data_IF_478992741764
#
_entry.id   IF_478992741764
#
_cell.length_a   1.000
_cell.length_b   1.000
_cell.length_c   1.000
_cell.angle_alpha   90.00
_cell.angle_beta   90.00
_cell.angle_gamma   90.00
#
_symmetry.space_group_name_H-M   'P 1'
#
loop_
_entity.id
_entity.type
_entity.pdbx_description
1 polymer ?
#
# COMPACT_ATOMS: atom_id res chain seq x y z
N UNK A 1 13.76 42.38 22.39
CA UNK A 1 14.17 41.02 21.29
C UNK A 1 14.10 39.91 22.61
N UNK A 2 13.66 38.85 21.84
CA UNK A 2 13.97 37.30 21.84
C UNK A 2 12.44 36.56 21.43
N UNK A 3 12.46 36.32 20.25
CA UNK A 3 11.55 35.59 19.58
C UNK A 3 10.59 34.52 20.46
N UNK A 4 9.62 35.29 20.76
CA UNK A 4 8.10 34.46 19.93
C UNK A 4 7.74 33.93 19.03
N UNK A 5 8.08 34.15 17.93
CA UNK A 5 8.13 33.26 16.74
C UNK A 5 8.64 31.85 16.35
N UNK A 6 9.33 31.16 17.23
CA UNK A 6 9.70 29.72 16.76
C UNK A 6 9.13 29.13 17.82
N UNK A 7 7.87 28.70 18.08
CA UNK A 7 6.99 27.66 19.05
C UNK A 7 6.00 27.64 18.25
N UNK A 8 5.41 27.97 17.12
CA UNK A 8 4.66 27.62 15.88
C UNK A 8 5.38 27.44 14.34
N UNK A 9 6.45 27.39 14.59
CA UNK A 9 7.12 26.38 13.52
C UNK A 9 6.82 25.04 14.00
N UNK A 10 6.65 23.97 13.12
CA UNK A 10 7.11 22.54 12.81
C UNK A 10 5.67 21.77 13.77
N UNK A 11 4.49 22.09 13.43
CA UNK A 11 3.92 20.89 12.96
C UNK A 11 4.60 20.48 12.15
N UNK A 12 4.97 19.33 11.82
CA UNK A 12 6.22 18.37 11.15
C UNK A 12 5.57 19.09 9.33
N UNK A 13 6.84 19.76 8.45
CA UNK A 13 5.79 19.81 7.41
C UNK A 13 5.26 18.18 6.77
N UNK A 14 6.13 17.24 7.43
CA UNK A 14 5.31 16.31 6.96
C UNK A 14 3.85 15.71 7.20
N UNK A 15 3.34 16.39 8.23
CA UNK A 15 1.84 16.69 8.50
C UNK A 15 0.88 16.92 7.18
N UNK A 16 1.15 17.38 6.42
CA UNK A 16 0.79 17.78 4.72
C UNK A 16 0.93 16.86 4.07
N UNK A 17 1.59 15.48 4.10
CA UNK A 17 1.52 14.79 2.84
C UNK A 17 0.79 14.40 2.29
N UNK A 18 -0.61 14.19 3.19
CA UNK A 18 -1.54 13.80 2.72
C UNK A 18 -2.59 14.81 1.88
N UNK A 19 -3.07 15.76 2.24
CA UNK A 19 -3.06 17.08 1.28
C UNK A 19 -2.58 16.69 -0.16
N UNK A 20 -1.31 16.68 0.21
CA UNK A 20 -0.85 16.84 -0.91
C UNK A 20 -1.58 16.16 -2.12
N UNK A 21 -1.36 14.91 -1.61
CA UNK A 21 -2.22 13.50 -2.26
C UNK A 21 -3.48 13.96 -2.77
N UNK A 22 -4.16 14.65 -1.80
CA UNK A 22 -5.76 14.98 -2.37
C UNK A 22 -5.65 15.78 -2.80
N UNK A 23 -5.11 16.41 -3.17
CA UNK A 23 -5.50 18.46 -4.08
C UNK A 23 -4.47 17.82 -5.68
N UNK A 24 -3.58 16.67 -5.56
CA UNK A 24 -2.69 16.47 -7.19
C UNK A 24 -1.87 17.02 -6.27
N UNK A 25 -1.52 17.81 -5.48
CA UNK A 25 -0.28 18.67 -5.48
C UNK A 25 1.40 18.18 -5.86
N UNK A 26 1.51 18.26 -6.94
CA UNK A 26 2.80 17.75 -7.31
C UNK A 26 4.06 18.80 -7.21
N UNK A 27 3.93 19.71 -6.97
CA UNK A 27 4.58 20.65 -6.57
C UNK A 27 5.10 21.20 -5.01
N UNK A 28 4.02 21.01 -4.12
CA UNK A 28 4.19 20.30 -2.38
C UNK A 28 4.90 19.04 -2.79
N UNK A 29 4.49 17.78 -3.62
CA UNK A 29 5.04 17.17 -3.53
C UNK A 29 6.80 16.85 -3.53
N UNK A 30 7.25 17.72 -5.03
CA UNK A 30 8.55 18.01 -5.17
C UNK A 30 9.11 18.48 -4.45
N UNK A 31 8.37 19.58 -3.82
CA UNK A 31 9.32 20.50 -2.58
C UNK A 31 9.25 19.45 -1.28
N UNK A 32 8.93 18.81 -0.67
CA UNK A 32 9.00 18.20 0.16
C UNK A 32 9.64 16.40 0.32
N UNK A 33 10.06 16.31 -0.84
CA UNK A 33 10.61 14.89 -1.67
C UNK A 33 12.23 15.29 -1.59
N UNK A 34 12.25 16.95 -2.35
CA UNK A 34 13.74 17.11 -2.32
C UNK A 34 14.29 17.70 -0.90
N UNK A 35 13.37 17.89 0.21
CA UNK A 35 14.26 18.31 1.41
C UNK A 35 14.39 16.98 2.42
N UNK A 36 13.89 15.57 1.77
CA UNK A 36 13.12 15.04 3.23
C UNK A 36 13.41 13.63 2.29
N UNK A 37 13.50 13.61 0.98
CA UNK A 37 13.92 12.15 0.18
C UNK A 37 12.24 11.75 -0.03
N UNK A 38 12.48 11.05 -1.41
CA UNK A 38 11.12 10.57 -2.21
C UNK A 38 10.30 9.62 -1.11
N UNK A 39 10.92 8.79 -0.52
CA UNK A 39 10.13 8.43 0.48
C UNK A 39 10.06 8.61 1.83
N UNK A 40 9.82 9.73 1.72
CA UNK A 40 9.69 10.85 3.48
C UNK A 40 8.02 10.50 3.41
N UNK A 41 7.93 10.43 4.11
CA UNK A 41 6.26 9.70 5.49
C UNK A 41 5.74 9.97 6.49
N UNK A 42 4.58 10.75 6.74
CA UNK A 42 4.01 10.95 7.96
C UNK A 42 3.99 10.51 9.32
N UNK A 43 3.43 10.70 10.38
CA UNK A 43 3.64 10.05 11.47
C UNK A 43 3.38 8.65 11.62
N UNK A 44 1.73 8.38 10.57
CA UNK A 44 1.89 7.06 10.12
C UNK A 44 2.92 6.16 9.35
N UNK A 45 4.18 6.31 9.27
CA UNK A 45 5.14 6.38 8.35
C UNK A 45 4.72 6.00 6.78
N UNK A 46 3.30 6.51 6.77
CA UNK A 46 2.84 6.44 5.22
C UNK A 46 3.80 7.08 4.45
N UNK A 47 4.23 6.79 3.08
CA UNK A 47 4.57 7.90 1.88
C UNK A 47 3.86 8.36 0.91
N UNK A 48 4.12 9.08 -0.30
CA UNK A 48 3.11 9.30 -0.73
C UNK A 48 2.82 8.44 -1.65
N UNK A 49 3.42 7.22 -1.90
CA UNK A 49 3.38 6.09 -2.67
C UNK A 49 1.94 5.10 -1.80
N UNK A 50 1.99 4.92 -0.58
CA UNK A 50 1.34 4.10 0.35
C UNK A 50 -0.49 5.34 0.26
N UNK A 51 -0.21 6.76 0.70
CA UNK A 51 -1.34 7.73 0.31
C UNK A 51 -1.76 7.33 -0.99
N UNK A 52 -1.17 7.64 -1.92
CA UNK A 52 -1.72 7.76 -3.53
C UNK A 52 -2.38 5.72 -3.28
N UNK A 53 -1.86 4.91 -3.62
CA UNK A 53 -2.50 3.80 -3.29
C UNK A 53 -3.53 3.81 -2.79
N UNK A 54 -3.61 3.73 -1.35
CA UNK A 54 -5.03 4.02 -0.77
C UNK A 54 -6.14 4.81 -1.05
N UNK A 55 -5.89 5.79 -1.58
CA UNK A 55 -6.83 6.53 -2.43
C UNK A 55 -7.40 6.08 -3.58
N UNK A 56 -6.94 5.40 -4.13
CA UNK A 56 -7.24 4.93 -5.81
C UNK A 56 -6.60 5.81 -6.95
N UNK A 57 -5.60 6.84 -6.49
CA UNK A 57 -4.73 8.07 -7.03
C UNK A 57 -3.76 7.83 -7.63
N UNK A 58 -3.94 6.99 -8.84
CA UNK A 58 -3.11 6.57 -10.46
C UNK A 58 -2.47 7.55 -10.75
N UNK A 59 -2.83 8.93 -10.98
CA UNK A 59 -1.68 9.71 -11.09
C UNK A 59 -0.17 10.20 -9.97
N UNK A 60 -0.96 9.86 -9.15
CA UNK A 60 0.56 10.19 -8.30
C UNK A 60 1.30 9.17 -7.63
N UNK A 61 0.74 7.65 -8.08
CA UNK A 61 1.54 6.23 -7.66
C UNK A 61 2.54 6.77 -9.04
N UNK A 62 1.91 6.60 -10.27
CA UNK A 62 2.70 6.52 -11.24
C UNK A 62 3.69 7.65 -11.16
N UNK A 63 3.58 8.81 -10.63
CA UNK A 63 5.08 9.83 -10.79
C UNK A 63 5.56 10.08 -9.18
N UNK A 64 5.48 9.03 -8.57
CA UNK A 64 6.30 8.53 -7.79
C UNK A 64 7.46 7.73 -7.95
N UNK A 65 6.67 6.54 -8.22
CA UNK A 65 7.19 5.42 -8.86
C UNK A 65 7.91 5.68 -9.89
N UNK A 66 7.78 6.20 -11.05
CA UNK A 66 8.98 6.92 -11.99
C UNK A 66 9.96 7.80 -11.50
N UNK A 67 9.53 8.36 -10.05
CA UNK A 67 10.54 9.10 -9.36
C UNK A 67 11.59 8.58 -8.55
N UNK A 68 11.50 7.29 -8.41
CA UNK A 68 11.99 5.99 -7.91
C UNK A 68 12.01 5.81 -6.16
N UNK A 69 10.42 6.22 -5.96
CA UNK A 69 10.12 5.55 -4.75
C UNK A 69 10.26 4.14 -4.20
N UNK A 70 10.81 3.58 -3.12
CA UNK A 70 10.77 2.54 -2.83
C UNK A 70 9.05 1.85 -3.07
N UNK A 71 8.70 0.79 -3.88
CA UNK A 71 7.47 0.08 -4.50
C UNK A 71 7.15 -0.76 -3.09
N UNK A 72 8.07 -1.57 -2.26
CA UNK A 72 7.73 -2.24 -1.25
C UNK A 72 7.93 -0.98 0.14
N UNK A 73 7.85 0.19 -0.10
CA UNK A 73 7.96 0.76 1.57
C UNK A 73 6.95 0.53 2.55
N UNK A 74 6.97 -0.11 3.65
CA UNK A 74 6.29 -0.28 4.45
C UNK A 74 6.17 0.21 5.50
N UNK A 75 4.51 0.89 6.37
CA UNK A 75 4.02 1.76 6.79
C UNK A 75 4.71 1.19 8.39
N UNK A 76 4.15 1.76 9.61
CA UNK A 76 4.54 1.82 10.72
C UNK A 76 3.72 -0.26 11.36
N UNK A 77 2.37 -0.23 10.57
CA UNK A 77 2.16 -1.88 11.24
C UNK A 77 2.90 -2.78 9.68
N UNK A 78 3.75 -2.61 9.28
CA UNK A 78 4.25 -3.53 7.83
C UNK A 78 3.55 -3.76 6.26
N UNK A 79 1.94 -2.47 6.38
CA UNK A 79 1.87 -2.36 5.51
C UNK A 79 2.15 -1.89 4.10
N UNK A 80 2.34 -2.23 3.40
CA UNK A 80 3.28 -2.16 1.78
C UNK A 80 1.74 -0.96 1.17
N UNK A 81 2.29 -0.52 -0.27
CA UNK A 81 1.62 0.01 -1.00
C UNK A 81 0.29 -1.16 -1.45
N UNK A 82 0.83 -2.52 -1.70
CA UNK A 82 -0.01 -3.65 -2.42
C UNK A 82 -1.11 -3.94 -1.00
N UNK A 83 -0.52 -3.35 -0.24
CA UNK A 83 -1.76 -4.26 1.04
C UNK A 83 -2.99 -3.20 1.10
N UNK A 84 -2.58 -1.89 1.02
CA UNK A 84 -3.18 -0.95 1.23
C UNK A 84 -4.39 -0.63 -0.39
N UNK A 85 -4.07 -1.06 -1.68
CA UNK A 85 -4.99 -1.43 -2.72
C UNK A 85 -5.54 -2.04 -2.49
N UNK A 86 -4.93 -3.83 -1.64
CA UNK A 86 -6.26 -4.47 -1.77
C UNK A 86 -7.07 -4.18 -0.81
N UNK A 87 -6.82 -3.86 0.24
CA UNK A 87 -8.13 -3.41 1.25
C UNK A 87 -9.34 -2.60 0.70
N UNK A 88 -8.36 -1.55 0.25
CA UNK A 88 -9.77 -0.44 -0.56
C UNK A 88 -10.12 -0.85 -1.69
N UNK A 89 -9.87 -2.67 -2.04
CA UNK A 89 -10.76 -2.43 -3.34
C UNK A 89 -9.89 -1.67 -4.59
N UNK A 90 -8.33 -1.41 -5.09
CA UNK A 90 -8.22 -0.55 -5.91
C UNK A 90 -7.24 -1.16 -7.30
N UNK A 91 -8.27 -1.87 -7.99
CA UNK A 91 -7.93 -2.64 -8.68
C UNK A 91 -6.42 -2.25 -9.64
N UNK A 92 -7.12 -1.27 -10.29
CA UNK A 92 -5.98 -0.69 -11.07
C UNK A 92 -4.57 -0.27 -10.43
N UNK A 93 -4.70 0.48 -9.10
CA UNK A 93 -3.28 0.37 -8.59
C UNK A 93 -2.83 -1.12 -8.38
N UNK A 94 -3.57 -1.52 -7.93
CA UNK A 94 -2.60 -3.17 -7.70
C UNK A 94 -2.32 -3.56 -9.31
N UNK A 95 -2.85 -3.63 -10.62
CA UNK A 95 -2.25 -3.94 -11.74
C UNK A 95 -0.90 -3.04 -11.88
N UNK A 96 -0.67 -1.49 -11.04
CA UNK A 96 0.75 -0.42 -11.73
C UNK A 96 1.33 -1.03 -10.77
N UNK A 97 1.45 -1.51 -9.78
CA UNK A 97 2.19 -1.42 -8.74
C UNK A 97 2.94 -2.96 -8.80
N UNK A 98 2.07 -4.18 -9.14
CA UNK A 98 2.70 -5.08 -9.96
C UNK A 98 3.52 -5.14 -11.18
N UNK A 99 2.60 -4.82 -12.21
CA UNK A 99 3.44 -4.31 -13.46
C UNK A 99 4.91 -3.67 -13.15
N UNK A 100 4.41 -2.93 -11.87
CA UNK A 100 6.43 -1.79 -11.80
C UNK A 100 7.20 -3.08 -11.13
N UNK A 101 7.04 -3.81 -10.70
CA UNK A 101 7.34 -4.62 -10.10
C UNK A 101 7.81 -4.92 -8.60
N UNK A 102 6.38 -4.52 -8.17
CA UNK A 102 6.02 -4.72 -6.41
C UNK A 102 6.11 -5.89 -6.37
N UNK A 103 6.72 -6.31 -4.73
CA UNK A 103 6.70 -7.79 -4.43
C UNK A 103 4.86 -8.11 -3.86
N UNK A 104 4.60 -9.26 -5.14
CA UNK A 104 3.29 -9.94 -4.19
C UNK A 104 3.44 -10.48 -2.88
N UNK A 105 4.15 -10.65 -2.59
CA UNK A 105 4.79 -11.44 -1.20
C UNK A 105 5.00 -10.63 -0.02
N UNK A 106 5.74 -9.12 -0.22
CA UNK A 106 5.93 -8.44 1.22
C UNK A 106 4.47 -8.58 2.31
N UNK A 107 5.42 -8.91 3.44
CA UNK A 107 5.07 -9.34 4.56
C UNK A 107 4.61 -8.11 5.25
N UNK A 108 3.36 -8.16 5.94
CA UNK A 108 3.12 -7.03 7.05
C UNK A 108 3.85 -7.74 8.40
N UNK A 109 3.63 -7.10 9.89
CA UNK A 109 4.02 -7.65 11.12
C UNK A 109 3.34 -9.13 11.87
N UNK A 110 2.53 -9.35 11.04
CA UNK A 110 1.61 -10.46 11.72
C UNK A 110 2.38 -11.37 10.49
N UNK A 111 3.21 -10.95 9.30
CA UNK A 111 3.20 -12.19 8.34
C UNK A 111 2.23 -12.34 7.29
N UNK A 112 1.21 -11.63 7.44
CA UNK A 112 0.06 -11.79 6.15
C UNK A 112 0.59 -10.80 4.92
N UNK A 113 0.77 -11.78 3.53
CA UNK A 113 0.64 -10.72 2.42
C UNK A 113 -0.41 -10.35 1.73
N UNK A 114 -0.46 -9.32 0.89
CA UNK A 114 -1.66 -8.66 0.30
C UNK A 114 -2.44 -9.53 0.00
N UNK A 115 -2.26 -10.80 -0.42
CA UNK A 115 -3.34 -11.39 -1.10
C UNK A 115 -4.24 -11.69 0.47
N UNK A 116 -3.55 -11.86 1.58
CA UNK A 116 -4.36 -11.97 2.50
C UNK A 116 -5.35 -11.25 3.40
N UNK A 117 -4.86 -9.97 3.10
CA UNK A 117 -5.61 -8.49 2.96
C UNK A 117 -7.35 -8.72 1.76
N UNK A 118 -6.25 -8.74 0.77
CA UNK A 118 -7.82 -9.02 -0.27
C UNK A 118 -8.66 -10.12 0.07
N UNK A 119 -8.22 -11.24 0.79
CA UNK A 119 -9.44 -12.49 1.24
C UNK A 119 -9.95 -11.70 2.13
N UNK A 120 -9.56 -10.95 3.36
CA UNK A 120 -10.06 -11.05 4.52
C UNK A 120 -11.39 -9.67 4.19
N UNK A 121 -10.73 -8.82 3.17
CA UNK A 121 -11.83 -7.75 2.52
C UNK A 121 -12.98 -8.13 1.68
N UNK A 122 -12.91 -9.36 0.73
CA UNK A 122 -13.98 -9.82 -0.28
C UNK A 122 -15.02 -10.33 0.21
N UNK A 123 -15.99 -9.55 -0.42
CA UNK A 123 -17.40 -10.40 0.13
C UNK A 123 -17.76 -11.14 -1.28
N UNK A 124 -18.01 -10.42 -2.28
CA UNK A 124 -18.67 -11.20 -3.45
C UNK A 124 -17.94 -10.98 -4.87
N UNK A 125 -16.97 -10.16 -4.60
CA UNK A 125 -15.86 -9.92 -5.70
C UNK A 125 -14.62 -10.27 -5.66
N UNK A 126 -14.12 -11.21 -6.02
CA UNK A 126 -12.64 -11.68 -5.91
C UNK A 126 -11.76 -11.23 -7.24
N UNK A 127 -11.82 -10.33 -7.51
CA UNK A 127 -10.93 -9.88 -9.08
C UNK A 127 -9.58 -9.84 -8.28
N UNK A 128 -9.24 -9.16 -7.32
CA UNK A 128 -8.17 -8.75 -6.63
C UNK A 128 -7.71 -9.81 -6.28
N UNK A 129 -8.49 -10.97 -5.58
CA UNK A 129 -7.40 -12.22 -5.47
C UNK A 129 -7.16 -13.20 -6.91
N UNK A 130 -7.92 -12.60 -7.57
CA UNK A 130 -7.57 -13.36 -8.77
C UNK A 130 -6.20 -12.78 -9.32
N UNK A 131 -6.03 -11.19 -9.25
CA UNK A 131 -5.22 -10.60 -9.78
C UNK A 131 -3.88 -11.07 -9.02
N UNK A 132 -3.99 -11.02 -8.05
CA UNK A 132 -2.48 -11.48 -7.17
C UNK A 132 -2.51 -12.64 -7.74
N UNK A 133 -3.10 -13.65 -7.57
CA UNK A 133 -2.93 -15.24 -8.28
C UNK A 133 -2.23 -15.11 -9.39
N UNK A 134 -2.93 -14.96 -10.51
CA UNK A 134 -2.36 -14.16 -11.45
C UNK A 134 -0.80 -13.95 -11.64
N UNK A 135 -0.41 -12.84 -10.72
CA UNK A 135 0.76 -12.28 -10.67
C UNK A 135 1.30 -13.34 -9.77
N UNK A 136 1.20 -14.50 -9.39
CA UNK A 136 2.30 -15.43 -8.16
C UNK A 136 2.35 -15.24 -6.96
N UNK A 137 0.89 -14.52 -6.59
CA UNK A 137 1.19 -14.39 -5.28
C UNK A 137 0.96 -16.10 -4.24
N UNK A 138 2.06 -16.40 -3.24
CA UNK A 138 2.19 -17.26 -2.51
C UNK A 138 0.88 -17.36 -1.41
N UNK A 139 0.14 -18.42 -1.47
CA UNK A 139 -1.10 -18.83 -0.81
C UNK A 139 -0.84 -19.86 0.03
N UNK A 140 0.56 -20.40 0.36
CA UNK A 140 0.71 -21.69 1.10
C UNK A 140 1.54 -21.10 2.74
N UNK A 141 2.26 -20.38 1.96
CA UNK A 141 3.35 -19.83 3.35
C UNK A 141 2.57 -19.46 4.20
N UNK A 142 2.22 -19.71 5.63
CA UNK A 142 2.00 -19.73 6.62
C UNK A 142 2.08 -18.36 7.62
N UNK A 143 1.14 -17.62 8.11
CA UNK A 143 1.48 -15.91 8.74
C UNK A 143 2.19 -16.55 10.05
N UNK A 144 2.12 -15.52 11.03
CA UNK A 144 2.64 -15.72 12.76
C UNK A 144 1.43 -16.20 12.83
N UNK A 145 0.42 -16.38 12.61
CA UNK A 145 -0.76 -16.87 13.02
C UNK A 145 -1.08 -18.59 12.66
N UNK A 146 0.35 -19.20 12.00
CA UNK A 146 0.21 -20.81 11.81
C UNK A 146 -1.07 -20.87 10.73
N UNK A 147 -1.71 -19.60 9.80
CA UNK A 147 -2.68 -19.79 8.78
C UNK A 147 -1.57 -19.49 7.60
N UNK A 148 -2.28 -20.27 6.24
CA UNK A 148 -1.61 -19.62 4.97
C UNK A 148 -3.48 -19.16 4.38
N UNK A 149 -3.03 -18.52 3.26
CA UNK A 149 -3.71 -17.35 2.68
C UNK A 149 -5.21 -18.42 1.47
N UNK A 150 -4.21 -19.52 1.60
CA UNK A 150 -5.34 -20.95 1.33
C UNK A 150 -6.25 -21.12 2.70
N UNK A 151 -5.40 -21.55 3.50
CA UNK A 151 -6.53 -21.99 4.61
C UNK A 151 -7.22 -20.30 4.86
N UNK A 152 -7.15 -19.43 4.67
CA UNK A 152 -7.90 -18.78 4.77
C UNK A 152 -9.22 -18.61 4.32
N UNK A 153 -8.93 -18.98 2.95
CA UNK A 153 -10.18 -18.41 1.78
C UNK A 153 -10.88 -19.78 1.94
N UNK A 154 -10.72 -20.87 2.53
CA UNK A 154 -11.47 -22.15 2.64
C UNK A 154 -12.20 -21.91 4.01
N UNK A 155 -11.36 -21.17 4.44
CA UNK A 155 -12.59 -20.93 6.09
C UNK A 155 -13.42 -20.16 5.66
N UNK A 156 -13.00 -18.59 5.24
CA UNK A 156 -14.55 -17.97 4.65
C UNK A 156 -14.95 -18.29 3.39
N UNK A 157 -14.94 -19.09 2.37
CA UNK A 157 -15.90 -19.37 1.49
C UNK A 157 -16.24 -20.70 1.19
N UNK A 158 -15.76 -21.85 1.96
CA UNK A 158 -15.62 -23.00 1.55
C UNK A 158 -15.85 -23.59 0.64
N UNK A 159 -14.57 -22.88 -0.32
CA UNK A 159 -14.26 -23.76 -1.81
C UNK A 159 -12.94 -23.29 -1.91
N UNK A 160 -12.33 -24.22 -3.15
CA UNK A 160 -10.46 -23.94 -2.86
C UNK A 160 -10.14 -22.52 -3.83
N UNK A 161 -9.28 -21.88 -3.38
CA UNK A 161 -8.69 -20.89 -3.89
C UNK A 161 -8.36 -20.73 -5.79
N UNK A 162 -7.87 -22.05 -5.68
CA UNK A 162 -7.44 -22.16 -6.76
C UNK A 162 -8.68 -22.48 -7.87
N UNK A 163 -10.13 -22.68 -7.64
CA UNK A 163 -11.17 -22.43 -8.32
C UNK A 163 -11.12 -21.16 -9.50
N UNK A 164 -10.44 -19.70 -8.93
CA UNK A 164 -10.81 -18.53 -9.22
C UNK A 164 -9.76 -18.26 -10.68
N UNK A 165 -8.81 -19.39 -11.04
CA UNK A 165 -7.63 -19.31 -12.28
C UNK A 165 -8.68 -20.65 -13.14
N UNK A 166 -9.06 -21.08 -13.01
CA UNK A 166 -10.40 -22.08 -14.18
C UNK A 166 -11.34 -20.88 -14.54
#
# INVERSE_FOLDING_TARGET
MARAGRLLKVESELEFIDSYVEKNDFDGINMLTKSHGIDCYDSYKRTFLILASSKGNESILNYIIEKGADIDFQDKNGFSALHFASQNNEIGIIEILLNKGANPNVRDFHGNPPIWTAIMNAREDFSIVKKLLEKNADIQTKNNHGKSPKEMWNLRFNDEIESLLK
#
